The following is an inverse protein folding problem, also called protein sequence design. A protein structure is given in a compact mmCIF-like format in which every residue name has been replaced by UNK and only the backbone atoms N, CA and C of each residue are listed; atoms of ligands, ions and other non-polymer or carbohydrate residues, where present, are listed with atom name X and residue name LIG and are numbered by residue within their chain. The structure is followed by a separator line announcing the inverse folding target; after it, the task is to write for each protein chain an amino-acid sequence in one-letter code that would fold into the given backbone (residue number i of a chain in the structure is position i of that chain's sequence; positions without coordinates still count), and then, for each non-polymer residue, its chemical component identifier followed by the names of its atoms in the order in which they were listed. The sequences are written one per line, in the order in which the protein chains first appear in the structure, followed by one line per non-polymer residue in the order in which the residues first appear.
data_IF_923331120934
#
_entry.id   IF_923331120934
#
_cell.length_a   1.000
_cell.length_b   1.000
_cell.length_c   1.000
_cell.angle_alpha   90.00
_cell.angle_beta   90.00
_cell.angle_gamma   90.00
#
_symmetry.space_group_name_H-M   'P 1'
#
loop_
_entity.id
_entity.type
_entity.pdbx_description
1 polymer ?
#
# COMPACT_ATOMS: atom_id res chain seq x y z
N UNK A 1 -21.78 -3.10 3.62
CA UNK A 1 -21.23 -4.40 3.12
C UNK A 1 -19.70 -4.20 3.88
N UNK A 2 -18.98 -5.72 3.92
CA UNK A 2 -17.92 -5.20 5.12
C UNK A 2 -16.70 -5.20 3.80
N UNK A 3 -15.87 -4.18 3.90
CA UNK A 3 -14.79 -3.95 3.27
C UNK A 3 -13.53 -3.63 4.13
N UNK A 4 -12.27 -4.15 3.28
CA UNK A 4 -10.89 -4.25 3.69
C UNK A 4 -10.51 -3.27 2.88
N UNK A 5 -10.36 -1.86 3.64
CA UNK A 5 -9.11 -0.86 3.23
C UNK A 5 -7.52 -0.97 3.55
N UNK A 6 -6.93 -1.32 2.23
CA UNK A 6 -5.27 -1.44 2.41
C UNK A 6 -4.76 0.32 1.71
N UNK A 7 -4.11 0.62 3.36
CA UNK A 7 -3.80 1.85 2.86
C UNK A 7 -2.22 2.78 3.82
N UNK A 8 -1.87 3.63 3.74
CA UNK A 8 -0.62 4.15 4.71
C UNK A 8 -1.90 4.82 5.93
N UNK A 9 -2.19 3.92 6.64
CA UNK A 9 -3.11 4.61 7.76
C UNK A 9 -2.20 4.76 9.06
N UNK A 10 -0.91 4.52 9.06
CA UNK A 10 -0.01 4.84 10.22
C UNK A 10 1.04 5.56 9.59
N UNK A 11 1.34 6.21 10.50
CA UNK A 11 2.70 6.67 10.06
C UNK A 11 4.07 5.92 9.68
N UNK A 12 4.91 6.17 8.48
CA UNK A 12 6.19 5.34 8.13
C UNK A 12 6.92 6.35 8.75
N UNK A 13 8.66 6.10 8.67
CA UNK A 13 9.88 6.62 8.85
C UNK A 13 10.31 7.00 7.52
N UNK A 14 9.66 6.47 6.34
CA UNK A 14 10.65 6.03 4.81
C UNK A 14 9.85 7.42 4.43
N UNK A 15 8.44 7.74 4.23
CA UNK A 15 7.94 8.23 3.31
C UNK A 15 6.26 8.99 3.97
N UNK A 16 6.24 10.04 4.58
CA UNK A 16 5.03 10.72 4.70
C UNK A 16 4.18 10.74 3.38
N UNK A 17 3.20 9.94 3.67
CA UNK A 17 1.93 9.79 2.38
C UNK A 17 0.85 10.49 2.49
N UNK A 18 0.35 11.47 1.88
CA UNK A 18 -0.71 12.32 2.12
C UNK A 18 -2.20 11.46 1.98
N UNK A 19 -2.34 11.67 3.52
CA UNK A 19 -3.40 10.87 4.11
C UNK A 19 -4.70 11.52 3.63
N UNK A 20 -4.70 12.41 3.92
CA UNK A 20 -6.31 13.64 4.06
C UNK A 20 -7.50 13.15 3.15
N UNK A 21 -7.31 12.76 1.89
CA UNK A 21 -8.19 12.31 1.18
C UNK A 21 -8.77 11.13 0.93
N UNK A 22 -7.75 9.89 1.65
CA UNK A 22 -7.81 8.85 1.89
C UNK A 22 -8.93 8.63 3.34
N UNK A 23 -8.65 9.32 3.83
CA UNK A 23 -9.18 9.54 5.51
C UNK A 23 -10.94 9.69 5.38
N UNK A 24 -10.66 11.23 4.89
CA UNK A 24 -12.27 11.65 4.08
C UNK A 24 -12.70 10.59 3.56
N UNK A 25 -12.64 9.73 2.63
CA UNK A 25 -13.32 8.93 1.81
C UNK A 25 -13.37 7.75 2.51
N UNK A 26 -12.51 7.22 3.62
CA UNK A 26 -13.06 6.29 5.08
C UNK A 26 -13.27 6.28 5.41
N UNK A 27 -14.03 7.85 6.35
CA UNK A 27 -15.42 8.44 6.97
C UNK A 27 -16.40 8.72 6.06
N UNK A 28 -16.75 8.70 5.01
CA UNK A 28 -17.86 8.28 4.40
C UNK A 28 -18.38 7.07 3.85
N UNK A 29 -17.74 6.49 3.73
CA UNK A 29 -17.73 4.76 3.50
C UNK A 29 -18.05 4.10 4.77
N UNK A 30 -17.68 4.61 5.74
CA UNK A 30 -17.63 4.37 7.05
C UNK A 30 -19.43 4.65 7.86
N UNK A 31 -20.06 5.25 7.36
CA UNK A 31 -21.04 5.89 7.34
C UNK A 31 -22.64 4.80 6.81
N UNK A 32 -21.59 3.63 6.10
CA UNK A 32 -22.93 2.61 5.14
C UNK A 32 -22.44 1.58 5.51
N UNK A 33 -20.88 1.22 5.70
CA UNK A 33 -20.42 0.21 5.33
C UNK A 33 -19.30 0.20 7.05
N UNK A 34 -19.04 -1.53 7.02
CA UNK A 34 -17.87 -2.19 7.94
C UNK A 34 -16.81 -1.90 7.58
N UNK A 35 -15.82 -1.19 8.03
CA UNK A 35 -14.56 -0.83 7.37
C UNK A 35 -13.40 -1.60 8.46
N UNK A 36 -12.88 -2.64 7.27
CA UNK A 36 -11.61 -3.27 8.29
C UNK A 36 -9.93 -2.61 7.56
N UNK A 37 -9.78 -1.38 8.16
CA UNK A 37 -8.40 -0.53 8.03
C UNK A 37 -7.19 -1.46 8.02
N UNK A 38 -6.54 -1.44 6.86
CA UNK A 38 -4.93 -2.89 7.19
C UNK A 38 -4.31 -1.61 6.76
N UNK A 39 -2.74 -2.17 7.48
CA UNK A 39 -1.71 -1.95 7.12
C UNK A 39 -0.51 -1.89 7.58
N UNK A 40 1.15 -1.51 7.22
CA UNK A 40 2.21 -1.87 7.65
C UNK A 40 2.67 -0.81 8.32
N UNK A 41 3.73 -0.53 9.11
CA UNK A 41 4.51 0.39 9.88
C UNK A 41 5.84 0.14 10.20
N UNK A 42 6.86 1.02 9.82
CA UNK A 42 8.18 0.83 10.72
C UNK A 42 8.24 1.98 11.59
N UNK A 43 6.89 2.50 12.09
CA UNK A 43 7.64 3.43 13.20
C UNK A 43 7.60 3.08 14.40
N UNK A 44 8.86 2.93 15.53
CA UNK A 44 9.24 2.72 16.18
C UNK A 44 8.29 2.06 16.87
N UNK A 45 7.13 3.36 17.45
CA UNK A 45 6.03 3.14 17.93
C UNK A 45 4.63 3.84 17.46
N UNK A 46 4.19 3.25 17.04
CA UNK A 46 2.48 3.36 16.76
C UNK A 46 1.68 3.61 17.66
N UNK A 47 1.81 3.23 18.30
CA UNK A 47 0.58 3.37 19.40
C UNK A 47 -0.03 4.71 19.78
N UNK A 48 0.64 5.52 19.57
CA UNK A 48 -0.37 6.56 19.60
C UNK A 48 -1.07 6.92 18.87
N UNK A 49 -0.52 6.56 17.48
CA UNK A 49 -1.47 6.89 16.14
C UNK A 49 -2.24 5.55 15.62
N UNK A 50 -2.08 4.58 16.40
CA UNK A 50 -2.96 3.49 16.63
C UNK A 50 -4.44 3.29 17.12
N UNK A 51 -4.05 4.53 18.31
CA UNK A 51 -5.36 4.61 19.44
C UNK A 51 -6.21 6.23 18.62
N UNK A 52 -5.41 6.93 17.87
CA UNK A 52 -5.68 7.87 17.25
C UNK A 52 -6.73 7.13 16.24
N UNK A 53 -6.47 6.47 14.87
CA UNK A 53 -7.17 5.70 14.40
C UNK A 53 -8.50 4.84 14.75
N UNK A 54 -8.19 4.00 16.16
CA UNK A 54 -9.37 3.41 16.18
C UNK A 54 -10.22 4.38 17.00
N UNK A 55 -9.74 5.38 17.80
CA UNK A 55 -10.81 5.94 17.97
C UNK A 55 -12.20 6.40 16.71
N UNK A 56 -11.54 6.66 15.75
CA UNK A 56 -12.42 6.83 14.52
C UNK A 56 -12.75 5.42 13.77
N UNK A 57 -12.03 4.82 13.81
CA UNK A 57 -12.14 3.17 12.83
C UNK A 57 -12.19 2.44 14.09
N UNK A 58 -12.86 1.73 13.65
CA UNK A 58 -13.15 0.27 15.54
C UNK A 58 -12.27 -1.12 14.70
N UNK A 59 -12.33 -0.90 13.75
CA UNK A 59 -11.76 -2.03 13.45
C UNK A 59 -10.12 -1.79 12.69
N UNK A 60 -8.74 -1.98 12.98
CA UNK A 60 -7.58 -1.74 12.31
C UNK A 60 -6.72 -2.99 12.11
N UNK A 61 -6.25 -3.64 11.27
CA UNK A 61 -5.12 -4.55 11.38
C UNK A 61 -4.02 -4.21 11.27
N UNK A 62 -2.42 -3.78 11.90
CA UNK A 62 -1.94 -3.14 11.49
C UNK A 62 -0.24 -4.60 11.98
N UNK A 63 0.81 -4.43 10.96
CA UNK A 63 1.86 -5.05 11.50
C UNK A 63 2.89 -4.11 11.25
N UNK A 64 3.76 -3.87 12.51
CA UNK A 64 5.07 -3.70 12.32
C UNK A 64 6.01 -4.31 11.84
N UNK A 65 6.88 -3.93 10.68
CA UNK A 65 7.92 -4.52 10.36
C UNK A 65 9.73 -3.68 11.02
N UNK A 66 10.10 -4.90 11.33
CA UNK A 66 11.63 -4.30 11.72
C UNK A 66 12.30 -3.84 10.76
N UNK A 67 12.91 -2.12 11.30
CA UNK A 67 13.53 -1.22 11.04
C UNK A 67 15.02 -1.73 10.69
N UNK A 68 15.61 -3.20 11.00
CA UNK A 68 16.69 -3.48 10.76
C UNK A 68 16.99 -3.78 9.63
N UNK A 69 15.77 -4.14 8.66
CA UNK A 69 16.02 -4.41 7.27
C UNK A 69 16.41 -3.40 6.10
N UNK A 70 16.80 -2.19 7.09
CA UNK A 70 17.47 -0.94 6.37
C UNK A 70 18.89 -1.01 5.30
N UNK A 71 19.72 -2.13 6.00
CA UNK A 71 20.74 -2.47 5.58
C UNK A 71 21.12 -3.19 4.37
N UNK A 72 20.02 -3.96 4.88
CA UNK A 72 19.58 -5.28 3.74
C UNK A 72 18.83 -4.58 2.16
N UNK A 73 18.11 -3.46 2.87
CA UNK A 73 17.54 -2.77 1.43
C UNK A 73 18.33 -2.87 -0.08
N UNK A 74 19.37 -2.31 0.08
CA UNK A 74 20.60 -2.11 -0.98
C UNK A 74 20.92 -3.52 -1.68
N UNK A 75 21.24 -4.41 -0.92
CA UNK A 75 21.79 -5.72 -1.25
C UNK A 75 20.42 -6.43 -1.57
N UNK A 76 19.34 -6.87 -1.20
CA UNK A 76 18.29 -6.81 -1.68
C UNK A 76 17.51 -6.45 -3.16
N UNK A 77 17.70 -5.08 -3.26
CA UNK A 77 17.39 -4.31 -4.64
C UNK A 77 17.94 -4.44 -5.71
N UNK A 78 19.42 -5.60 -5.12
CA UNK A 78 20.23 -6.00 -6.54
C UNK A 78 19.79 -7.64 -6.85
N UNK A 79 19.39 -8.14 -5.61
CA UNK A 79 19.48 -9.73 -5.67
C UNK A 79 18.48 -10.00 -6.26
N UNK A 80 16.83 -9.68 -5.66
CA UNK A 80 15.75 -10.56 -6.07
C UNK A 80 14.79 -9.92 -7.02
N UNK A 81 15.21 -8.56 -8.04
CA UNK A 81 14.32 -8.12 -9.24
C UNK A 81 13.13 -7.89 -8.96
N UNK A 82 12.20 -7.73 -7.57
CA UNK A 82 11.57 -7.32 -6.81
C UNK A 82 11.00 -5.81 -6.60
N UNK A 83 10.40 -5.27 -6.57
CA UNK A 83 10.18 -3.59 -5.55
C UNK A 83 11.02 -3.97 -4.37
N UNK A 84 11.49 -2.85 -3.74
CA UNK A 84 12.70 -3.30 -2.41
C UNK A 84 11.45 -2.25 -1.78
N UNK A 85 10.68 -1.65 -1.95
CA UNK A 85 9.54 -0.83 -0.79
C UNK A 85 8.43 -2.32 -0.77
N UNK A 86 7.38 -2.62 -1.83
CA UNK A 86 7.17 -4.03 -1.62
C UNK A 86 7.64 -5.11 -0.86
N UNK A 87 8.78 -5.82 -0.37
CA UNK A 87 9.38 -6.40 -0.12
C UNK A 87 9.57 -6.48 1.11
N UNK A 88 9.92 -4.68 1.86
CA UNK A 88 10.44 -4.66 2.93
C UNK A 88 8.51 -4.12 3.82
N UNK A 89 7.23 -3.80 2.91
CA UNK A 89 6.12 -4.01 3.40
C UNK A 89 5.52 -5.18 3.88
N UNK A 90 6.13 -5.97 3.19
CA UNK A 90 5.69 -7.62 3.28
C UNK A 90 5.91 -8.29 4.63
N UNK A 91 4.56 -8.35 5.16
CA UNK A 91 4.72 -9.00 6.32
C UNK A 91 3.25 -10.15 6.78
N UNK A 92 4.03 -11.02 7.11
CA UNK A 92 3.20 -12.20 6.58
C UNK A 92 1.87 -12.39 8.11
N UNK A 93 2.38 -11.84 9.14
CA UNK A 93 1.85 -11.33 10.58
C UNK A 93 0.39 -10.49 10.20
N UNK A 94 0.81 -9.81 8.81
CA UNK A 94 -0.69 -9.03 8.40
C UNK A 94 -1.28 -9.76 7.33
N UNK A 95 -0.59 -10.52 6.63
CA UNK A 95 -0.75 -11.16 5.85
C UNK A 95 -1.94 -12.74 6.08
N UNK A 96 -1.94 -13.07 7.46
CA UNK A 96 -2.40 -14.12 8.18
C UNK A 96 -3.42 -13.30 8.70
N UNK A 97 -3.57 -12.55 9.13
CA UNK A 97 -4.69 -11.80 10.08
C UNK A 97 -5.96 -11.51 9.09
N UNK A 98 -5.30 -11.07 7.81
CA UNK A 98 -6.62 -10.72 6.55
C UNK A 98 -7.00 -12.07 6.16
N UNK A 99 -6.36 -12.76 6.44
CA UNK A 99 -6.83 -14.34 5.29
C UNK A 99 -7.97 -14.88 6.67
N UNK A 100 -7.50 -14.89 7.86
CA UNK A 100 -7.67 -15.44 8.79
C UNK A 100 -9.46 -14.63 9.12
N UNK A 101 -9.21 -13.07 9.01
CA UNK A 101 -10.50 -12.27 9.13
C UNK A 101 -11.84 -12.86 7.98
N UNK A 102 -10.68 -13.17 6.65
CA UNK A 102 -11.48 -13.08 5.53
C UNK A 102 -12.08 -14.78 5.26
N UNK A 103 -11.78 -15.27 5.92
CA UNK A 103 -12.85 -16.78 6.37
C UNK A 103 -13.87 -16.70 7.24
N UNK A 104 -13.42 -15.71 8.54
CA UNK A 104 -14.09 -15.41 9.96
C UNK A 104 -15.51 -14.68 9.29
N UNK A 105 -15.49 -13.32 8.85
CA UNK A 105 -16.10 -12.60 8.07
C UNK A 105 -15.94 -11.87 6.74
N UNK A 106 -16.53 -12.66 5.45
CA UNK A 106 -16.08 -12.48 4.17
C UNK A 106 -16.13 -10.92 3.92
N UNK A 107 -15.13 -10.40 2.98
CA UNK A 107 -14.87 -9.13 2.60
C UNK A 107 -15.59 -9.02 1.17
N UNK A 108 -17.01 -8.27 0.93
CA UNK A 108 -17.03 -7.60 -0.02
C UNK A 108 -16.58 -6.89 -1.36
N UNK A 109 -15.41 -5.82 -0.33
CA UNK A 109 -14.94 -5.37 -1.61
C UNK A 109 -13.44 -5.30 -0.82
N UNK A 110 -12.17 -5.28 -1.59
CA UNK A 110 -10.80 -4.70 -1.55
C UNK A 110 -10.50 -3.74 -2.01
N UNK A 111 -10.45 -2.33 -1.04
CA UNK A 111 -9.71 -1.11 -1.83
C UNK A 111 -8.42 -1.17 -1.27
N UNK A 112 -7.56 -0.70 -2.31
CA UNK A 112 -6.12 -0.61 -2.24
C UNK A 112 -5.71 1.12 -2.48
N UNK A 113 -4.96 1.85 -1.47
CA UNK A 113 -4.54 3.06 -1.51
C UNK A 113 -2.89 3.22 -1.83
N UNK A 114 -2.11 2.12 -1.31
CA UNK A 114 -0.65 1.78 -1.71
C UNK A 114 -0.23 0.63 -2.41
N UNK A 115 0.80 0.82 -3.46
CA UNK A 115 1.28 0.07 -4.40
C UNK A 115 2.01 -1.06 -3.56
N UNK A 116 2.50 -0.45 -1.90
CA UNK A 116 3.26 -1.63 -1.28
C UNK A 116 2.30 -3.03 -0.78
N UNK A 117 0.45 -2.53 -1.23
CA UNK A 117 -0.22 -3.14 -0.21
C UNK A 117 -0.93 -4.00 -1.32
N UNK A 118 -0.83 -4.27 -2.66
CA UNK A 118 -1.24 -4.85 -3.98
C UNK A 118 -1.19 -6.12 -3.53
N UNK A 119 0.11 -6.56 -2.97
CA UNK A 119 -0.17 -8.63 -2.51
C UNK A 119 -0.59 -9.12 -2.09
N UNK A 120 -1.05 -8.25 -1.64
CA UNK A 120 -2.20 -8.65 -0.09
C UNK A 120 -3.60 -8.44 -0.40
N UNK A 121 -4.01 -7.21 -1.52
CA UNK A 121 -4.93 -7.79 -2.11
C UNK A 121 -4.96 -8.61 -3.59
N UNK A 122 -4.27 -9.20 -3.93
CA UNK A 122 -4.25 -10.14 -5.10
C UNK A 122 -4.13 -11.47 -4.40
N UNK A 123 -4.25 -12.00 -2.90
CA UNK A 123 -4.31 -13.32 -2.36
C UNK A 123 -5.65 -13.45 -2.49
N UNK A 124 -6.93 -12.08 -2.53
CA UNK A 124 -8.10 -12.22 -2.31
C UNK A 124 -9.01 -12.34 -3.67
N UNK A 125 -8.23 -11.57 -4.94
CA UNK A 125 -8.38 -12.17 -5.88
C UNK A 125 -8.65 -12.94 -6.15
N UNK A 126 -9.63 -13.76 -7.40
CA UNK A 126 -10.74 -12.82 -7.97
C UNK A 126 -12.15 -12.94 -6.98
N UNK A 127 -11.64 -13.72 -5.78
CA UNK A 127 -13.00 -14.31 -4.88
C UNK A 127 -13.86 -12.70 -4.03
N UNK A 128 -12.97 -11.63 -4.16
CA UNK A 128 -13.36 -10.46 -3.74
C UNK A 128 -12.91 -9.51 -4.62
N UNK A 129 -14.14 -8.50 -5.20
CA UNK A 129 -13.65 -7.80 -6.36
C UNK A 129 -12.80 -6.75 -5.59
N UNK A 130 -11.57 -6.36 -5.83
CA UNK A 130 -10.87 -5.19 -6.15
C UNK A 130 -10.48 -3.81 -6.35
N UNK A 131 -10.97 -2.29 -5.71
CA UNK A 131 -10.72 -1.40 -6.39
C UNK A 131 -9.41 -0.92 -6.11
N UNK A 132 -8.75 -0.13 -6.83
CA UNK A 132 -7.11 0.54 -6.98
C UNK A 132 -7.77 1.19 -7.06
N UNK A 133 -6.66 2.54 -6.30
CA UNK A 133 -6.79 3.66 -5.78
C UNK A 133 -5.55 4.36 -5.93
N UNK A 134 -5.09 4.97 -7.18
CA UNK A 134 -3.82 5.71 -7.50
C UNK A 134 -4.21 7.30 -7.23
N UNK A 135 -3.89 7.42 -5.78
CA UNK A 135 -4.03 8.91 -5.11
C UNK A 135 -2.47 9.33 -5.56
N UNK A 136 -1.90 8.52 -4.78
CA UNK A 136 0.02 8.81 -5.58
C UNK A 136 0.69 7.39 -6.48
N UNK A 137 1.05 7.86 -7.70
CA UNK A 137 1.47 7.15 -8.33
C UNK A 137 3.11 6.54 -8.09
N UNK A 138 3.15 5.75 -6.69
CA UNK A 138 4.18 5.31 -6.31
C UNK A 138 5.46 5.19 -7.19
N UNK A 139 5.16 4.41 -8.57
CA UNK A 139 6.28 4.59 -9.28
C UNK A 139 7.24 6.08 -10.00
N UNK A 140 5.85 6.70 -9.89
CA UNK A 140 6.25 8.35 -10.24
C UNK A 140 6.59 9.33 -9.44
N UNK A 141 6.70 9.09 -7.98
CA UNK A 141 7.46 9.49 -7.22
C UNK A 141 8.86 9.01 -6.80
N UNK A 142 9.35 7.53 -7.29
CA UNK A 142 10.61 7.29 -7.26
C UNK A 142 11.25 7.45 -8.48
N UNK A 143 10.35 7.82 -9.74
CA UNK A 143 11.54 7.65 -10.97
C UNK A 143 11.47 9.76 -11.18
N UNK A 144 10.96 10.56 -10.38
CA UNK A 144 11.12 12.11 -10.25
C UNK A 144 12.05 12.06 -8.95
N UNK A 145 12.28 11.66 -8.09
CA UNK A 145 13.27 11.13 -7.00
C UNK A 145 14.60 11.10 -7.82
N UNK A 146 15.06 9.93 -8.62
CA UNK A 146 15.99 9.69 -9.64
C UNK A 146 16.38 10.90 -10.29
N UNK A 147 15.58 11.61 -10.80
CA UNK A 147 16.08 12.90 -11.14
C UNK A 147 16.67 13.62 -10.33
N UNK A 148 16.60 13.54 -9.33
CA UNK A 148 17.36 14.52 -8.49
C UNK A 148 18.34 14.56 -7.98
N UNK A 149 19.46 12.76 -8.24
CA UNK A 149 20.61 12.19 -7.99
C UNK A 149 21.01 11.73 -8.99
N UNK A 150 22.55 11.87 -8.83
CA UNK A 150 23.50 11.42 -9.84
C UNK A 150 24.17 9.94 -9.10
N UNK A 151 24.82 9.28 -10.50
CA UNK A 151 25.57 8.27 -10.03
C UNK A 151 24.98 6.89 -9.81
N UNK A 152 25.51 6.05 -9.13
CA UNK A 152 24.77 4.69 -8.67
C UNK A 152 23.64 4.94 -8.03
N UNK A 153 22.90 5.79 -7.43
CA UNK A 153 22.07 6.72 -6.26
C UNK A 153 20.31 6.29 -7.21
N UNK A 154 21.20 7.33 -8.72
CA UNK A 154 19.99 7.25 -9.87
C UNK A 154 19.55 6.08 -9.90
N UNK A 155 20.62 4.76 -10.76
CA UNK A 155 20.51 3.68 -11.04
C UNK A 155 19.25 2.54 -10.24
N UNK A 156 19.61 2.92 -8.78
CA UNK A 156 19.23 2.23 -8.15
C UNK A 156 17.23 3.11 -7.71
N UNK A 157 17.21 3.90 -7.91
CA UNK A 157 16.00 3.98 -7.98
C UNK A 157 15.37 4.52 -9.17
N UNK A 158 15.63 4.54 -10.46
CA UNK A 158 15.27 3.86 -11.34
C UNK A 158 14.59 2.76 -11.77
N UNK A 159 15.71 1.63 -10.90
CA UNK A 159 15.03 0.18 -10.85
C UNK A 159 13.92 0.22 -9.45
N UNK A 160 14.34 1.10 -8.96
CA UNK A 160 12.83 1.17 -7.75
C UNK A 160 11.59 1.56 -8.80
N UNK A 161 11.33 2.72 -9.32
CA UNK A 161 10.66 2.52 -10.22
C UNK A 161 10.03 2.28 -11.50
N UNK A 162 11.26 1.28 -12.17
CA UNK A 162 10.55 0.13 -12.90
C UNK A 162 10.04 -0.73 -12.20
N UNK A 163 10.13 -1.40 -11.45
CA UNK A 163 9.68 -2.47 -10.28
C UNK A 163 8.39 -2.24 -9.83
N UNK A 164 8.38 -1.11 -9.01
CA UNK A 164 6.81 -0.44 -8.25
C UNK A 164 6.01 -0.43 -9.96
N UNK A 165 6.42 0.24 -10.90
CA UNK A 165 5.48 0.27 -11.98
C UNK A 165 5.18 -1.22 -12.50
N UNK A 166 5.72 -2.08 -12.40
CA UNK A 166 5.36 -3.56 -12.29
C UNK A 166 4.16 -4.12 -11.49
N UNK A 167 4.35 -3.78 -10.26
CA UNK A 167 3.31 -4.52 -9.06
C UNK A 167 2.01 -3.21 -9.46
N UNK A 168 2.28 -1.66 -10.04
CA UNK A 168 1.03 -1.23 -9.98
C UNK A 168 0.44 -1.72 -11.18
N UNK A 169 1.36 -2.42 -12.55
CA UNK A 169 0.25 -2.49 -13.71
C UNK A 169 -0.15 -4.06 -13.10
N UNK A 170 0.29 -4.81 -12.59
CA UNK A 170 -0.34 -6.08 -11.82
C UNK A 170 -1.45 -6.25 -11.19
N UNK A 171 -1.15 -5.26 -10.21
CA UNK A 171 -3.00 -4.59 -9.66
C UNK A 171 -4.04 -3.90 -10.42
N UNK A 172 -3.35 -3.19 -11.28
CA UNK A 172 -4.66 -3.08 -12.30
C UNK A 172 -4.91 -3.56 -13.34
N UNK A 173 -4.61 -4.62 -13.81
CA UNK A 173 -4.84 -5.37 -14.63
C UNK A 173 -5.54 -6.15 -13.49
N UNK A 174 -5.67 -7.08 -12.49
CA UNK A 174 -6.29 -7.59 -11.41
C UNK A 174 -7.89 -6.79 -11.09
N UNK A 175 -7.30 -5.32 -11.05
CA UNK A 175 -8.61 -4.69 -10.35
C UNK A 175 -9.92 -4.53 -11.48
N UNK A 176 -11.15 -4.52 -10.35
CA UNK A 176 -12.41 -4.17 -11.15
C UNK A 176 -12.10 -2.91 -11.39
N UNK A 177 -12.01 -1.60 -10.67
CA UNK A 177 -11.71 -0.74 -11.02
C UNK A 177 -10.76 0.23 -10.77
N UNK A 178 -9.88 1.04 -11.37
CA UNK A 178 -9.25 1.95 -10.94
C UNK A 178 -9.17 3.09 -10.80
N UNK A 179 -9.49 3.84 -9.66
CA UNK A 179 -9.40 5.20 -9.42
C UNK A 179 -7.72 5.84 -9.61
N UNK A 180 -8.29 7.23 -10.15
CA UNK A 180 -6.90 7.97 -10.17
C UNK A 180 -7.12 9.77 -9.46
N UNK A 181 -6.48 10.02 -9.31
CA UNK A 181 -6.35 11.37 -8.62
C UNK A 181 -6.51 12.57 -9.88
N UNK A 182 -5.70 12.13 -10.91
CA UNK A 182 -5.14 13.63 -12.01
C UNK A 182 -5.48 12.75 -13.67
N UNK A 183 -5.54 13.36 -14.58
CA UNK A 183 -5.09 12.86 -15.59
C UNK A 183 -4.13 12.31 -15.93
N UNK A 184 -2.66 12.76 -15.41
CA UNK A 184 -1.16 12.22 -15.33
C UNK A 184 -1.44 11.39 -15.14
N UNK A 185 -1.89 10.90 -13.68
CA UNK A 185 -1.93 9.50 -12.92
C UNK A 185 -2.45 8.66 -13.67
N UNK A 186 -3.86 9.24 -14.67
CA UNK A 186 -4.75 8.07 -15.69
C UNK A 186 -4.04 7.74 -16.95
N UNK A 187 -3.31 9.03 -17.72
CA UNK A 187 -2.42 8.26 -18.67
C UNK A 187 -1.49 7.46 -18.30
N UNK A 188 -0.50 7.37 -16.69
CA UNK A 188 0.15 6.52 -16.66
C UNK A 188 -0.43 5.19 -15.93
N UNK A 189 -1.27 5.32 -15.69
CA UNK A 189 -1.79 4.19 -14.94
C UNK A 189 -2.27 2.81 -16.71
N UNK A 190 -2.73 3.93 -17.80
CA UNK A 190 -2.98 3.68 -18.85
C UNK A 190 -2.37 2.79 -19.66
N UNK A 191 -0.97 2.93 -19.61
CA UNK A 191 0.27 3.00 -20.61
C UNK A 191 0.64 1.48 -19.69
#
# INVERSE_FOLDING_TARGET
MNILMLGPWLPTVRRQLTTERLHRFARELAREHRLTLACTTDHPNPFGAVSAIRDEFEDLEFAVVPNRWKRLWSVAHLATGSSAEVAYFSADALRNRIRDRAKSAPFHLVYVASTSMIPYALELAPRVPVVLDFGDVDSEWWRDRARQFSGFKTKIYRAEAMRLREVEIMGARRATHCLVATPQAARTVAS
#
